data_IF_018938882904
#
_entry.id   IF_018938882904
#
_cell.length_a   1.000
_cell.length_b   1.000
_cell.length_c   1.000
_cell.angle_alpha   90.00
_cell.angle_beta   90.00
_cell.angle_gamma   90.00
#
_symmetry.space_group_name_H-M   'P 1'
#
loop_
_entity.id
_entity.type
_entity.pdbx_description
1 polymer ?
#
# COMPACT_ATOMS: atom_id res chain seq x y z
N UNK A 1 14.24 6.53 6.27
CA UNK A 1 13.30 6.46 7.59
C UNK A 1 12.01 6.41 6.34
N UNK A 2 11.71 7.78 6.30
CA UNK A 2 11.02 8.22 5.54
C UNK A 2 10.21 7.67 4.21
N UNK A 3 11.07 7.50 2.97
CA UNK A 3 11.13 6.19 2.36
C UNK A 3 9.78 5.32 2.63
N UNK A 4 10.13 4.37 3.73
CA UNK A 4 9.23 3.70 4.05
C UNK A 4 7.93 4.08 4.46
N UNK A 5 7.57 4.94 4.74
CA UNK A 5 6.32 5.95 5.47
C UNK A 5 5.60 6.35 4.10
N UNK A 6 6.45 7.14 3.39
CA UNK A 6 5.84 7.18 2.05
C UNK A 6 5.09 6.02 1.12
N UNK A 7 5.90 5.06 1.13
CA UNK A 7 5.85 4.23 0.55
C UNK A 7 4.05 3.17 0.91
N UNK A 8 4.07 3.37 2.68
CA UNK A 8 3.15 3.17 3.26
C UNK A 8 1.84 3.82 2.88
N UNK A 9 1.74 4.87 2.64
CA UNK A 9 0.77 6.30 2.70
C UNK A 9 0.30 6.44 1.38
N UNK A 10 1.33 5.80 0.48
CA UNK A 10 0.82 5.44 -1.23
C UNK A 10 -0.06 4.57 -1.04
N UNK A 11 0.13 3.80 -0.65
CA UNK A 11 -0.45 1.73 -0.33
C UNK A 11 -1.75 1.92 0.12
N UNK A 12 -2.01 3.12 1.46
CA UNK A 12 -3.24 3.23 2.18
C UNK A 12 -4.02 4.07 0.87
N UNK A 13 -3.44 4.97 0.35
CA UNK A 13 -4.23 6.28 -1.00
C UNK A 13 -4.75 5.59 -1.77
N UNK A 14 -4.21 4.56 -2.22
CA UNK A 14 -4.39 3.09 -3.69
C UNK A 14 -5.68 2.48 -2.90
N UNK A 15 -6.04 2.11 -1.44
CA UNK A 15 -7.19 1.40 -1.36
C UNK A 15 -8.13 1.88 -1.29
N UNK A 16 -8.30 3.34 -0.91
CA UNK A 16 -9.49 4.75 -1.32
C UNK A 16 -10.56 3.82 -0.12
N UNK A 17 -10.25 3.31 1.39
CA UNK A 17 -10.97 3.21 2.00
C UNK A 17 -10.77 4.50 3.34
N UNK A 18 -9.84 4.50 3.89
CA UNK A 18 -10.02 5.72 4.41
C UNK A 18 -8.66 7.25 4.03
N UNK A 19 -9.36 8.29 4.63
CA UNK A 19 -8.59 9.22 3.88
C UNK A 19 -7.06 9.30 4.71
N UNK A 20 -5.86 9.61 3.79
CA UNK A 20 -4.65 9.38 4.55
C UNK A 20 -4.11 11.21 3.69
N UNK A 21 -3.23 11.61 4.13
CA UNK A 21 -2.52 12.99 3.63
C UNK A 21 -1.79 12.56 2.69
N UNK A 22 -1.92 12.92 1.17
CA UNK A 22 -1.31 12.21 -0.01
C UNK A 22 0.51 13.02 0.36
N UNK A 23 1.36 11.87 -0.16
CA UNK A 23 2.56 12.18 0.25
C UNK A 23 3.11 12.65 -1.31
N UNK A 24 4.08 13.43 -1.20
CA UNK A 24 4.60 14.27 -2.15
C UNK A 24 5.88 14.09 -2.68
N UNK A 25 6.77 13.97 -1.84
CA UNK A 25 8.44 13.26 -1.37
C UNK A 25 9.33 13.50 -0.24
N UNK A 26 10.19 12.57 -0.17
CA UNK A 26 11.36 13.39 0.95
C UNK A 26 12.23 13.76 0.50
N UNK A 27 13.00 14.70 1.35
CA UNK A 27 13.73 15.71 0.48
C UNK A 27 14.57 15.03 1.77
N UNK A 28 16.05 15.72 1.40
CA UNK A 28 17.29 16.07 2.00
C UNK A 28 17.38 17.43 2.25
N UNK A 29 17.61 17.83 3.53
CA UNK A 29 18.53 18.95 4.10
C UNK A 29 19.57 18.87 4.70
N UNK A 30 19.83 20.63 4.17
CA UNK A 30 21.51 20.68 4.09
C UNK A 30 21.33 20.76 6.06
N UNK A 31 22.43 20.33 6.84
CA UNK A 31 22.85 19.84 7.92
C UNK A 31 22.34 18.31 8.17
N UNK A 32 22.00 17.18 6.90
CA UNK A 32 21.97 16.03 7.05
C UNK A 32 20.69 15.67 7.74
N UNK A 33 19.92 16.21 7.90
CA UNK A 33 18.17 16.08 8.08
C UNK A 33 17.57 15.44 6.84
N UNK A 34 16.75 14.63 7.25
CA UNK A 34 15.51 14.39 5.55
C UNK A 34 14.28 15.09 6.26
N UNK A 35 13.58 15.74 5.35
CA UNK A 35 12.21 15.88 5.70
C UNK A 35 10.79 15.31 4.45
N UNK A 36 9.97 14.83 5.11
CA UNK A 36 8.68 13.98 4.41
C UNK A 36 7.88 15.25 4.31
N UNK A 37 7.53 15.25 2.88
CA UNK A 37 6.54 16.16 2.32
C UNK A 37 5.36 15.58 2.16
N UNK A 38 4.25 16.27 2.55
CA UNK A 38 3.06 15.48 2.14
C UNK A 38 1.36 16.64 2.15
N UNK A 39 0.28 16.46 1.48
CA UNK A 39 -0.71 17.21 1.89
C UNK A 39 -0.96 17.62 3.19
N UNK A 40 -1.33 18.80 3.43
CA UNK A 40 -1.65 19.51 4.73
C UNK A 40 -3.22 19.01 4.76
N UNK A 41 -3.46 18.52 5.75
CA UNK A 41 -4.78 18.23 6.11
C UNK A 41 -5.01 18.92 7.35
N UNK A 42 -6.31 19.70 7.07
CA UNK A 42 -7.07 20.42 8.38
C UNK A 42 -7.68 19.70 9.11
N UNK A 43 -7.32 19.02 10.07
CA UNK A 43 -7.37 18.07 11.34
C UNK A 43 -8.85 18.88 12.69
N UNK A 44 -9.90 17.77 12.22
CA UNK A 44 -11.22 18.64 13.27
C UNK A 44 -11.36 17.19 14.07
N UNK A 45 -12.21 17.55 15.34
CA UNK A 45 -12.57 16.40 16.23
C UNK A 45 -13.22 15.45 15.57
N UNK A 46 -13.20 14.46 15.69
CA UNK A 46 -13.66 12.67 15.51
C UNK A 46 -14.55 11.85 15.66
N UNK A 47 -15.05 13.15 17.10
CA UNK A 47 -16.49 12.45 18.07
C UNK A 47 -17.27 11.90 17.05
N UNK A 48 -17.73 13.07 16.37
CA UNK A 48 -19.26 12.32 15.20
C UNK A 48 -18.70 11.37 14.71
N UNK A 49 -17.45 11.28 14.08
CA UNK A 49 -17.57 10.60 12.96
C UNK A 49 -16.44 8.97 13.24
N UNK A 50 -16.10 9.00 14.75
CA UNK A 50 -15.70 7.42 15.28
C UNK A 50 -15.87 6.60 14.56
N UNK A 51 -17.48 6.14 14.45
CA UNK A 51 -18.03 5.10 13.78
C UNK A 51 -17.75 5.08 11.71
N UNK A 52 -17.86 6.00 11.58
CA UNK A 52 -17.20 6.01 10.23
C UNK A 52 -15.86 5.64 10.00
N UNK A 53 -14.96 6.19 10.61
CA UNK A 53 -13.43 6.04 10.99
C UNK A 53 -13.17 4.76 11.28
N UNK A 54 -14.06 3.82 12.26
CA UNK A 54 -14.10 2.53 12.38
C UNK A 54 -14.55 1.31 11.38
N UNK A 55 -15.47 1.59 10.90
CA UNK A 55 -15.66 1.20 9.25
C UNK A 55 -14.88 1.46 8.37
N UNK A 56 -14.19 2.40 7.53
CA UNK A 56 -13.14 3.11 6.94
C UNK A 56 -11.78 2.08 7.34
N UNK A 57 -11.60 1.79 8.23
CA UNK A 57 -10.45 0.93 8.74
C UNK A 57 -10.67 -0.32 8.49
N UNK A 58 -11.89 -1.01 8.44
CA UNK A 58 -12.12 -2.36 9.14
C UNK A 58 -11.80 -2.86 6.74
N UNK A 59 -12.82 -1.63 6.39
CA UNK A 59 -12.83 -1.93 5.02
C UNK A 59 -11.04 -2.15 4.92
N UNK A 60 -10.23 -1.07 5.30
CA UNK A 60 -8.60 -1.10 4.96
C UNK A 60 -8.14 -2.35 5.35
N UNK A 61 -8.56 -3.15 6.17
CA UNK A 61 -8.21 -4.55 6.83
C UNK A 61 -8.59 -5.38 5.89
N UNK A 62 -10.13 -5.43 5.69
CA UNK A 62 -10.34 -6.71 5.12
C UNK A 62 -9.88 -6.35 3.13
N UNK A 63 -9.44 -5.39 2.53
CA UNK A 63 -9.12 -5.04 1.38
C UNK A 63 -7.23 -5.79 1.42
N UNK A 64 -6.53 -5.29 2.85
CA UNK A 64 -4.96 -5.91 3.32
C UNK A 64 -5.10 -7.47 3.42
N UNK A 65 -6.07 -8.08 3.96
CA UNK A 65 -6.26 -9.51 3.89
C UNK A 65 -6.42 -10.34 2.49
N UNK A 66 -7.54 -9.93 1.52
CA UNK A 66 -7.74 -10.21 0.53
C UNK A 66 -6.67 -10.28 -0.56
N UNK A 67 -5.75 -9.18 -0.42
CA UNK A 67 -4.51 -8.95 -1.04
C UNK A 67 -3.82 -9.93 -0.47
N UNK A 68 -3.51 -10.31 0.51
CA UNK A 68 -2.23 -11.14 1.01
C UNK A 68 -2.63 -12.76 0.91
N UNK A 69 -3.86 -12.68 0.91
CA UNK A 69 -4.62 -14.28 0.44
C UNK A 69 -3.98 -13.87 -1.06
N UNK A 70 -4.78 -13.58 -1.54
CA UNK A 70 -4.00 -13.47 -3.48
C UNK A 70 -2.63 -13.48 -3.57
N UNK A 71 -1.64 -12.67 -3.01
CA UNK A 71 -0.47 -13.36 -3.42
C UNK A 71 0.36 -14.37 -2.36
N UNK A 72 -0.63 -15.25 -1.47
CA UNK A 72 0.12 -16.42 -1.02
C UNK A 72 -0.34 -17.59 -1.97
N UNK A 73 -1.50 -17.22 -2.68
CA UNK A 73 -2.41 -18.32 -3.67
C UNK A 73 -1.63 -18.15 -4.74
N UNK A 74 -1.13 -16.93 -5.39
CA UNK A 74 0.22 -17.27 -6.35
C UNK A 74 1.74 -17.33 -6.02
N UNK A 75 2.14 -17.60 -4.64
CA UNK A 75 3.41 -17.87 -4.39
C UNK A 75 3.17 -19.08 -4.12
N UNK A 76 2.02 -19.75 -4.08
CA UNK A 76 2.17 -21.54 -4.05
C UNK A 76 2.15 -22.10 -5.29
N UNK A 77 2.44 -21.24 -6.70
CA UNK A 77 2.11 -21.77 -7.85
C UNK A 77 4.05 -22.29 -7.88
N UNK A 78 4.37 -23.04 -7.84
CA UNK A 78 5.47 -23.31 -8.24
C UNK A 78 5.64 -24.21 -9.34
N UNK A 79 5.71 -23.40 -11.29
CA UNK A 79 5.54 -24.70 -12.49
C UNK A 79 4.97 -24.08 -13.26
N UNK A 80 5.04 -22.73 -13.87
CA UNK A 80 4.06 -22.37 -15.13
C UNK A 80 5.33 -23.51 -15.85
N UNK A 81 5.18 -24.78 -16.50
CA UNK A 81 5.33 -25.49 -17.58
C UNK A 81 5.73 -24.70 -18.79
N UNK A 82 6.98 -24.19 -19.02
CA UNK A 82 7.34 -23.55 -20.18
C UNK A 82 7.46 -25.04 -21.00
N UNK A 83 6.48 -25.48 -21.82
CA UNK A 83 6.51 -26.17 -22.73
C UNK A 83 8.05 -26.54 -23.06
N UNK A 84 8.75 -27.66 -22.51
CA UNK A 84 8.87 -28.55 -23.22
C UNK A 84 8.43 -29.20 -24.31
N UNK A 85 8.72 -28.28 -26.20
CA UNK A 85 8.12 -28.50 -27.51
C UNK A 85 9.22 -28.48 -28.42
N UNK A 86 10.42 -28.83 -27.94
CA UNK A 86 11.20 -29.52 -29.08
C UNK A 86 11.54 -30.77 -29.25
N UNK A 87 10.33 -31.71 -29.58
CA UNK A 87 10.95 -32.76 -30.22
C UNK A 87 10.69 -32.48 -31.64
N UNK A 88 11.95 -32.69 -32.19
CA UNK A 88 12.09 -32.57 -33.81
C UNK A 88 12.39 -34.03 -34.09
N UNK A 89 11.88 -35.14 -34.91
CA UNK A 89 12.71 -36.14 -35.44
C UNK A 89 13.39 -36.11 -36.47
N UNK A 90 14.40 -37.24 -36.54
CA UNK A 90 14.54 -37.71 -38.00
C UNK A 90 16.03 -37.63 -37.54
#
# INVERSE_FOLDING_TARGET
MFEGEMASLEAILKTQTIKVPKPIKVIDLPGGSTAFVMEHLEMGGLNRHSALLGTQLADLHLHNQKLGEKQKKEGNTVGTVHSCLQIQPS
#
